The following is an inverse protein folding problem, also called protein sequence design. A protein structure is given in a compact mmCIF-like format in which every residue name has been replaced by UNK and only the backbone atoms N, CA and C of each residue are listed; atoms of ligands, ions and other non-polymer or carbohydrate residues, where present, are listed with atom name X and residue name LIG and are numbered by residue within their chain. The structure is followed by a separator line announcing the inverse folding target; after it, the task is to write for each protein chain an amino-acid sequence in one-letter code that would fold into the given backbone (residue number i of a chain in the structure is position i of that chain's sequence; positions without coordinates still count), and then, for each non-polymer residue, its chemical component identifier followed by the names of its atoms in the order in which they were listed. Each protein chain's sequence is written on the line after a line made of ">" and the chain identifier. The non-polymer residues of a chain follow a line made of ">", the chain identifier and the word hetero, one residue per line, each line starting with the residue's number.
data_IF_354720038106
#
_entry.id   IF_354720038106
#
_cell.length_a   1.000
_cell.length_b   1.000
_cell.length_c   1.000
_cell.angle_alpha   90.00
_cell.angle_beta   90.00
_cell.angle_gamma   90.00
#
_symmetry.space_group_name_H-M   'P 1'
#
loop_
_entity.id
_entity.type
_entity.pdbx_description
1 polymer ?
#
# COMPACT_ATOMS: atom_id res chain seq x y z
N UNK A 1 24.13 0.96 -9.72
CA UNK A 1 22.84 1.46 -9.07
C UNK A 1 21.60 0.96 -9.14
N UNK A 2 20.81 1.36 -8.08
CA UNK A 2 19.49 1.00 -7.68
C UNK A 2 18.58 2.14 -8.07
N UNK A 3 17.47 2.04 -8.63
CA UNK A 3 16.63 2.72 -9.39
C UNK A 3 15.30 2.77 -7.76
N UNK A 4 15.34 3.73 -7.33
CA UNK A 4 14.24 4.19 -6.58
C UNK A 4 13.01 5.37 -7.02
N UNK A 5 11.96 5.02 -6.14
CA UNK A 5 11.03 6.14 -6.32
C UNK A 5 11.10 6.95 -4.68
N UNK A 6 11.75 8.68 -5.23
CA UNK A 6 11.67 9.39 -4.29
C UNK A 6 9.94 10.40 -3.86
N UNK A 7 9.98 9.77 -2.82
CA UNK A 7 8.67 11.18 -2.42
C UNK A 7 8.93 11.69 -0.93
N UNK A 8 7.79 12.46 -0.74
CA UNK A 8 7.90 13.26 0.55
C UNK A 8 6.87 12.69 1.81
N UNK A 9 7.10 13.14 3.21
CA UNK A 9 6.26 12.53 4.15
C UNK A 9 6.81 13.34 5.31
N UNK A 10 6.23 14.52 5.73
CA UNK A 10 6.37 15.33 6.25
C UNK A 10 8.02 16.17 5.62
N UNK A 11 7.57 16.49 4.77
CA UNK A 11 8.99 17.38 4.35
C UNK A 11 10.28 16.21 4.15
N UNK A 12 10.20 15.39 5.06
CA UNK A 12 11.25 14.39 4.86
C UNK A 12 11.49 13.56 3.64
N UNK A 13 12.23 13.32 2.97
CA UNK A 13 12.74 12.80 1.63
C UNK A 13 12.53 11.19 1.92
N UNK A 14 11.75 10.17 1.28
CA UNK A 14 11.69 8.66 1.07
C UNK A 14 12.06 8.22 0.29
N UNK A 15 12.24 6.80 0.10
CA UNK A 15 12.37 6.42 -1.16
C UNK A 15 12.29 4.84 -1.23
N UNK A 16 11.39 4.18 -2.44
CA UNK A 16 11.35 2.68 -2.17
C UNK A 16 12.02 2.13 -3.14
N UNK A 17 13.02 1.14 -3.30
CA UNK A 17 13.52 -0.02 -4.56
C UNK A 17 12.30 -0.09 -5.32
N UNK A 18 11.86 0.43 -7.06
CA UNK A 18 11.19 -0.06 -8.04
C UNK A 18 10.65 -0.99 -7.89
N UNK A 19 11.71 -2.15 -7.41
CA UNK A 19 10.82 -3.34 -7.77
C UNK A 19 9.54 -3.94 -6.73
N UNK A 20 9.96 -2.88 -5.83
CA UNK A 20 8.75 -3.20 -4.37
C UNK A 20 7.74 -2.45 -5.05
N UNK A 21 7.37 -1.62 -6.26
CA UNK A 21 6.53 -0.85 -6.09
C UNK A 21 5.54 -1.01 -7.39
N UNK A 22 4.75 -1.59 -7.31
CA UNK A 22 3.35 -2.27 -8.39
C UNK A 22 2.71 -0.91 -9.41
N UNK A 23 2.46 0.41 -8.66
CA UNK A 23 2.19 1.56 -9.70
C UNK A 23 2.27 2.73 -8.64
N UNK A 24 2.04 4.07 -9.09
CA UNK A 24 1.64 5.33 -8.40
C UNK A 24 0.24 5.32 -9.04
N UNK A 25 -0.81 5.30 -8.11
CA UNK A 25 -2.07 6.09 -8.73
C UNK A 25 -2.44 7.31 -8.26
N UNK A 26 -3.28 8.01 -8.95
CA UNK A 26 -4.06 8.99 -8.11
C UNK A 26 -4.72 9.05 -6.82
N UNK A 27 -4.62 9.97 -5.88
CA UNK A 27 -5.67 10.23 -4.94
C UNK A 27 -7.17 9.80 -4.81
N UNK A 28 -7.51 8.95 -4.06
CA UNK A 28 -8.87 8.54 -4.19
C UNK A 28 -9.23 8.71 -2.63
N UNK A 29 -10.39 9.06 -2.15
CA UNK A 29 -10.87 9.16 -0.56
C UNK A 29 -11.04 8.02 -0.08
N UNK A 30 -10.60 7.32 0.91
CA UNK A 30 -10.39 5.73 0.87
C UNK A 30 -11.73 5.84 2.08
N UNK A 31 -12.91 4.80 1.88
CA UNK A 31 -13.46 4.40 2.96
C UNK A 31 -13.31 3.76 4.32
N UNK A 32 -13.52 4.65 5.31
CA UNK A 32 -12.88 4.09 7.10
C UNK A 32 -13.55 2.55 6.77
N UNK A 33 -12.82 2.02 7.60
CA UNK A 33 -13.16 0.68 8.11
C UNK A 33 -13.48 0.83 9.98
N UNK A 34 -14.29 0.05 10.33
CA UNK A 34 -14.42 0.53 11.93
C UNK A 34 -13.38 -0.62 11.76
N UNK A 35 -13.08 -0.45 13.38
CA UNK A 35 -11.80 -1.56 14.34
C UNK A 35 -10.50 -1.86 13.79
N UNK A 36 -9.87 -0.67 12.80
CA UNK A 36 -8.61 -1.27 12.18
C UNK A 36 -7.65 -0.18 13.24
N UNK A 37 -6.06 -0.39 13.01
CA UNK A 37 -5.31 0.21 13.07
C UNK A 37 -5.06 1.86 13.18
N UNK A 38 -4.75 2.58 14.10
CA UNK A 38 -4.81 3.71 13.47
C UNK A 38 -4.55 4.35 12.42
N UNK A 39 -3.08 3.91 11.37
CA UNK A 39 -2.30 3.74 10.34
C UNK A 39 -3.28 3.73 8.86
N UNK A 40 -4.42 2.63 9.33
CA UNK A 40 -5.47 1.96 8.08
C UNK A 40 -5.98 3.40 8.20
N UNK A 41 -6.31 4.17 6.49
CA UNK A 41 -7.10 5.36 6.35
C UNK A 41 -8.41 4.78 6.03
N UNK A 42 -8.60 3.02 5.55
CA UNK A 42 -9.75 2.86 5.16
C UNK A 42 -9.11 2.03 3.66
N UNK A 43 -9.99 1.75 2.63
CA UNK A 43 -9.98 0.83 1.32
C UNK A 43 -10.44 1.93 0.38
N UNK A 44 -9.86 1.46 -0.78
CA UNK A 44 -10.52 2.52 -2.28
C UNK A 44 -10.23 0.59 -2.99
N UNK A 45 -11.24 0.86 -4.33
CA UNK A 45 -11.37 -0.01 -5.58
C UNK A 45 -10.62 0.46 -6.15
N UNK A 46 -9.64 -0.70 -6.61
CA UNK A 46 -8.53 -0.88 -7.58
C UNK A 46 -8.75 -2.07 -8.10
N UNK A 47 -8.72 -1.51 -10.08
CA UNK A 47 -8.48 -3.32 -10.62
C UNK A 47 -9.70 -3.93 -10.28
N UNK A 48 -11.17 -3.54 -10.19
CA UNK A 48 -11.61 -4.12 -9.20
C UNK A 48 -11.58 -5.21 -7.73
N UNK A 49 -10.60 -4.84 -7.58
CA UNK A 49 -10.28 -5.49 -6.23
C UNK A 49 -10.06 -4.47 -4.97
N UNK A 50 -10.21 -4.46 -4.00
CA UNK A 50 -9.91 -3.75 -2.71
C UNK A 50 -9.05 -3.51 -2.43
N UNK A 51 -8.21 -2.59 -2.11
CA UNK A 51 -6.79 -2.22 -1.58
C UNK A 51 -7.28 -1.35 -0.35
N UNK A 52 -6.68 -1.69 1.02
CA UNK A 52 -5.95 -1.03 1.65
C UNK A 52 -5.37 0.13 1.58
N UNK A 53 -5.28 1.23 2.02
CA UNK A 53 -4.44 2.82 2.35
C UNK A 53 -4.17 2.31 3.24
N UNK A 54 -2.69 2.98 3.33
CA UNK A 54 -1.69 3.26 4.91
C UNK A 54 -1.73 4.38 4.97
N UNK A 55 -1.64 4.99 6.09
CA UNK A 55 -1.66 6.49 6.19
C UNK A 55 0.21 6.33 6.68
N UNK A 56 1.17 6.55 5.75
CA UNK A 56 2.64 6.34 5.90
C UNK A 56 2.78 7.44 7.17
N UNK A 57 2.90 8.61 7.11
CA UNK A 57 2.93 9.50 8.33
C UNK A 57 2.61 8.99 9.83
N UNK A 58 1.03 8.19 9.92
CA UNK A 58 0.93 8.13 11.08
C UNK A 58 1.82 6.55 11.49
N UNK A 59 1.94 5.93 10.30
CA UNK A 59 3.01 4.64 10.42
C UNK A 59 3.99 4.79 11.27
N UNK A 60 4.74 6.07 10.31
CA UNK A 60 6.28 6.18 10.72
C UNK A 60 6.02 7.22 11.91
N UNK A 61 5.52 8.00 11.93
CA UNK A 61 5.62 8.90 13.15
C UNK A 61 4.39 9.24 13.73
N UNK A 62 3.10 8.37 13.89
CA UNK A 62 2.42 8.24 15.34
C UNK A 62 1.41 9.56 14.79
N UNK A 63 1.38 10.48 13.78
CA UNK A 63 0.95 11.35 13.02
C UNK A 63 -0.11 11.59 12.08
N UNK A 64 -1.43 11.97 12.16
CA UNK A 64 -2.37 11.44 11.13
C UNK A 64 -2.15 12.61 10.19
N UNK A 65 -2.11 12.17 8.98
CA UNK A 65 -2.06 13.63 7.40
C UNK A 65 -2.97 14.45 6.88
N UNK A 66 -3.15 15.29 7.33
CA UNK A 66 -4.36 15.85 6.56
C UNK A 66 -4.58 15.54 5.12
N UNK A 67 -5.34 14.60 4.60
CA UNK A 67 -5.59 14.10 3.42
C UNK A 67 -6.12 15.26 2.52
N UNK A 68 -5.46 15.24 1.01
CA UNK A 68 -5.99 16.15 0.06
C UNK A 68 -5.78 15.55 -1.54
N UNK A 69 -6.45 16.35 -2.41
CA UNK A 69 -6.44 15.69 -3.50
C UNK A 69 -5.22 15.57 -4.18
N UNK A 70 -4.43 16.10 -4.00
CA UNK A 70 -3.21 16.80 -4.69
C UNK A 70 -1.99 15.06 -3.95
N UNK A 71 -2.56 14.32 -3.37
CA UNK A 71 -2.28 13.44 -2.43
C UNK A 71 -1.53 12.42 -3.63
N UNK A 72 -0.72 11.33 -3.52
CA UNK A 72 -0.44 10.27 -4.25
C UNK A 72 -0.49 8.76 -3.62
N UNK A 73 -0.94 7.68 -4.06
CA UNK A 73 -1.20 6.55 -3.74
C UNK A 73 -0.30 5.36 -4.35
N UNK A 74 0.77 5.17 -3.75
CA UNK A 74 2.30 4.06 -3.99
C UNK A 74 1.78 2.78 -3.50
N UNK A 75 1.09 2.16 -4.17
CA UNK A 75 1.05 0.73 -4.28
C UNK A 75 1.87 -0.31 -4.35
N UNK A 76 1.94 -1.04 -3.39
CA UNK A 76 3.30 -2.04 -3.08
C UNK A 76 2.86 -3.53 -2.64
N UNK A 77 3.78 -3.88 -2.88
CA UNK A 77 3.66 -5.69 -2.69
C UNK A 77 3.87 -6.05 -1.18
N UNK A 78 2.99 -6.78 -0.39
CA UNK A 78 3.76 -7.28 0.66
C UNK A 78 2.96 -8.38 1.09
N UNK A 79 3.52 -9.64 1.42
CA UNK A 79 3.14 -11.07 1.55
C UNK A 79 2.25 -11.55 0.49
N UNK A 80 2.53 -11.40 -0.60
CA UNK A 80 1.78 -12.08 -1.65
C UNK A 80 0.40 -11.15 -1.83
N UNK A 81 0.08 -9.54 -1.16
CA UNK A 81 -0.97 -8.23 -1.43
C UNK A 81 -0.58 -7.72 -1.54
N UNK A 82 -1.50 -6.70 -1.99
CA UNK A 82 -1.05 -5.32 -2.27
C UNK A 82 -1.41 -4.08 -1.12
N UNK A 83 -0.61 -3.37 -0.95
CA UNK A 83 -1.13 -2.38 -0.39
C UNK A 83 -0.96 -0.76 -0.57
N UNK A 84 -1.74 0.06 -0.93
CA UNK A 84 -1.84 1.49 -1.06
C UNK A 84 -1.11 2.63 0.03
N UNK A 85 0.30 3.06 -0.19
CA UNK A 85 0.80 3.95 0.68
C UNK A 85 0.29 5.51 0.43
N UNK A 86 -0.19 5.78 1.53
CA UNK A 86 -0.19 7.74 0.97
C UNK A 86 0.75 8.48 1.05
N UNK A 87 1.14 9.14 0.30
CA UNK A 87 2.31 10.29 0.31
C UNK A 87 1.45 11.46 0.15
N UNK A 88 3.09 12.35 0.52
CA UNK A 88 1.92 13.80 0.42
C UNK A 88 2.39 14.35 -1.53
N UNK A 89 3.73 13.75 -2.08
CA UNK A 89 4.00 14.04 -2.87
C UNK A 89 5.44 13.42 -3.25
N UNK A 90 5.27 13.08 -4.93
CA UNK A 90 6.12 11.97 -5.95
C UNK A 90 7.07 12.87 -6.22
N UNK A 91 8.37 13.12 -6.03
CA UNK A 91 9.73 13.53 -6.62
C UNK A 91 9.67 12.83 -7.83
N UNK A 92 10.59 11.74 -7.92
CA UNK A 92 10.35 10.98 -9.32
C UNK A 92 10.81 9.54 -8.84
N UNK A 93 11.91 8.94 -9.94
CA UNK A 93 12.63 7.60 -9.84
C UNK A 93 14.07 8.70 -10.44
N UNK A 94 14.33 8.15 -8.95
CA UNK A 94 16.39 8.32 -9.25
C UNK A 94 17.14 6.73 -9.16
N UNK A 95 17.87 6.79 -9.70
CA UNK A 95 19.35 5.94 -9.77
C UNK A 95 20.38 6.63 -8.47
N UNK A 96 20.26 5.73 -8.06
CA UNK A 96 21.36 5.92 -6.82
C UNK A 96 22.86 4.73 -7.00
N UNK A 97 24.33 5.58 -6.65
CA UNK A 97 25.18 4.70 -6.77
C UNK A 97 25.45 4.44 -5.66
N UNK A 98 26.46 2.86 -5.90
CA UNK A 98 26.59 2.59 -4.92
C UNK A 98 27.24 2.83 -3.97
N UNK A 99 28.21 3.94 -3.72
CA UNK A 99 28.80 5.17 -2.87
C UNK A 99 27.94 5.86 -2.40
N UNK A 100 26.77 6.41 -2.65
CA UNK A 100 25.63 6.97 -1.72
C UNK A 100 24.87 6.34 -0.44
N UNK A 101 24.94 5.12 -0.48
CA UNK A 101 24.70 4.14 0.65
C UNK A 101 25.14 3.92 2.02
N UNK A 102 24.86 4.47 2.99
CA UNK A 102 25.04 4.46 4.15
C UNK A 102 23.79 3.40 4.58
N UNK A 103 24.64 1.94 5.22
CA UNK A 103 23.78 1.16 5.96
C UNK A 103 23.76 1.37 7.27
N UNK A 104 22.56 1.32 8.07
CA UNK A 104 22.45 1.50 9.61
C UNK A 104 22.82 0.00 10.46
N UNK A 105 24.38 0.78 11.01
CA UNK A 105 24.70 -0.36 11.81
C UNK A 105 24.13 -1.16 12.84
N UNK A 106 23.79 -1.86 13.15
CA UNK A 106 23.73 -2.88 13.63
C UNK A 106 23.35 -2.64 15.54
N UNK A 107 23.99 -1.69 15.48
CA UNK A 107 24.16 -1.79 17.25
C UNK A 107 23.31 -0.80 17.68
N UNK A 108 22.45 0.13 16.90
CA UNK A 108 21.16 0.77 17.13
C UNK A 108 20.14 0.06 17.30
N UNK A 109 20.00 -0.24 18.62
CA UNK A 109 18.53 -1.19 18.63
C UNK A 109 17.59 0.08 18.69
N UNK A 110 17.20 0.23 17.43
CA UNK A 110 16.07 0.69 16.95
C UNK A 110 15.09 -0.69 17.36
N UNK A 111 14.33 -0.89 17.67
CA UNK A 111 13.00 -2.53 18.39
C UNK A 111 12.36 -2.46 17.12
N UNK A 112 12.37 -1.86 15.85
CA UNK A 112 11.82 -1.85 14.30
C UNK A 112 12.33 -0.94 13.43
N UNK A 113 13.25 -1.92 12.65
CA UNK A 113 13.86 -1.54 11.85
C UNK A 113 13.29 -1.09 10.29
N UNK A 114 12.28 0.33 10.46
CA UNK A 114 11.62 0.72 9.25
C UNK A 114 12.69 1.06 8.41
N UNK A 115 13.95 1.73 8.85
CA UNK A 115 14.93 1.96 7.69
C UNK A 115 15.63 1.12 7.34
N UNK A 116 15.89 0.78 5.85
CA UNK A 116 17.06 -0.01 5.32
C UNK A 116 18.28 0.41 5.15
N UNK A 117 17.88 1.66 4.67
CA UNK A 117 19.75 2.47 4.59
C UNK A 117 19.44 3.81 4.41
N UNK A 118 20.51 4.87 4.37
CA UNK A 118 20.07 6.26 4.45
C UNK A 118 20.98 6.78 3.19
N UNK A 119 20.97 7.46 2.24
CA UNK A 119 20.88 7.84 0.99
C UNK A 119 21.48 9.42 0.76
N UNK A 120 22.68 9.31 0.47
CA UNK A 120 23.14 10.70 0.57
C UNK A 120 23.10 11.34 -0.72
N UNK A 121 22.87 12.81 -0.94
CA UNK A 121 22.36 13.13 -2.24
C UNK A 121 22.78 14.92 -1.84
N UNK A 122 22.99 15.32 -2.80
CA UNK A 122 23.10 16.95 -3.01
C UNK A 122 21.91 17.46 -2.12
N UNK A 123 20.44 17.06 -2.68
CA UNK A 123 19.63 17.56 -1.47
C UNK A 123 19.15 17.08 -0.41
N UNK A 124 20.05 16.37 0.33
CA UNK A 124 20.02 15.84 1.54
C UNK A 124 19.97 14.54 1.38
N UNK A 125 19.88 14.49 3.13
CA UNK A 125 19.52 12.46 2.84
C UNK A 125 17.94 12.02 2.85
N UNK A 126 17.57 10.80 1.92
CA UNK A 126 16.77 10.34 1.59
C UNK A 126 16.70 9.00 2.26
N UNK A 127 15.59 8.62 2.93
CA UNK A 127 16.08 7.32 3.92
C UNK A 127 15.13 6.10 3.22
N UNK A 128 15.47 5.24 2.85
CA UNK A 128 15.10 4.28 2.18
C UNK A 128 14.40 3.38 3.46
N UNK A 129 13.13 3.15 2.46
CA UNK A 129 11.97 2.22 4.12
C UNK A 129 12.23 0.80 3.59
N UNK A 130 12.07 -0.05 4.48
CA UNK A 130 11.96 -1.32 4.51
C UNK A 130 10.56 -2.15 4.72
N UNK A 131 9.70 -2.06 3.51
CA UNK A 131 7.88 -2.08 3.77
C UNK A 131 7.77 -3.22 4.44
N UNK A 132 8.63 -5.11 4.53
CA UNK A 132 8.16 -5.69 5.20
C UNK A 132 8.60 -5.75 7.09
N UNK A 133 9.64 -4.54 6.78
CA UNK A 133 9.45 -4.25 8.53
C UNK A 133 8.48 -3.39 9.13
N UNK A 134 7.53 -2.56 8.18
CA UNK A 134 7.06 -1.80 8.32
C UNK A 134 5.95 -2.02 8.69
N UNK A 135 5.13 -3.36 8.94
CA UNK A 135 3.98 -3.94 8.63
C UNK A 135 4.39 -5.18 9.43
N UNK A 136 5.67 -5.55 9.64
CA UNK A 136 5.52 -7.16 10.07
C UNK A 136 4.92 -7.00 11.65
N UNK A 137 4.44 -8.24 11.69
CA UNK A 137 3.93 -8.50 13.23
C UNK A 137 2.63 -7.58 13.71
N UNK A 138 1.88 -6.91 12.42
CA UNK A 138 0.68 -6.08 12.46
C UNK A 138 -0.45 -7.00 12.42
N UNK A 139 -0.94 -7.54 13.54
CA UNK A 139 -2.04 -8.75 13.28
C UNK A 139 -3.22 -8.31 13.18
N UNK A 140 -3.50 -6.66 12.72
CA UNK A 140 -4.52 -6.19 12.90
C UNK A 140 -4.86 -5.87 10.84
N UNK A 141 -3.67 -5.66 10.50
CA UNK A 141 -2.84 -5.49 9.10
C UNK A 141 -3.67 -7.07 9.10
N UNK A 142 -2.95 -8.15 8.84
CA UNK A 142 -3.28 -9.24 8.62
C UNK A 142 -4.45 -10.04 8.40
N UNK A 143 -5.24 -9.63 9.77
CA UNK A 143 -6.56 -9.62 9.78
C UNK A 143 -7.47 -9.53 8.43
N UNK A 144 -7.50 -8.23 8.44
CA UNK A 144 -7.83 -7.29 6.88
C UNK A 144 -7.54 -7.90 6.26
N UNK A 145 -6.46 -7.98 5.37
CA UNK A 145 -6.14 -8.66 4.05
C UNK A 145 -6.51 -10.01 3.77
N UNK A 146 -6.44 -11.01 4.96
CA UNK A 146 -7.64 -12.49 5.16
C UNK A 146 -8.97 -12.24 4.81
N UNK A 147 -9.65 -11.13 5.18
CA UNK A 147 -11.06 -10.85 5.12
C UNK A 147 -10.94 -10.44 3.41
N UNK A 148 -9.99 -9.60 3.24
CA UNK A 148 -10.52 -9.03 1.53
C UNK A 148 -9.79 -10.33 0.76
N UNK A 149 -9.21 -11.48 1.18
CA UNK A 149 -8.85 -12.87 0.06
C UNK A 149 -10.22 -13.44 0.45
N UNK A 150 -10.70 -13.68 1.15
CA UNK A 150 -12.19 -14.33 0.93
C UNK A 150 -13.00 -13.96 1.14
N UNK A 151 -13.32 -12.89 0.93
CA UNK A 151 -13.95 -11.81 -0.07
C UNK A 151 -14.18 -12.27 -1.63
N UNK A 152 -12.87 -11.67 -1.67
CA UNK A 152 -12.83 -12.33 -3.46
C UNK A 152 -13.36 -13.75 -3.86
N UNK A 153 -12.68 -14.74 -2.86
CA UNK A 153 -12.83 -15.79 -3.24
C UNK A 153 -14.49 -16.39 -3.11
N UNK A 154 -15.54 -15.58 -2.30
CA UNK A 154 -16.94 -15.62 -2.41
C UNK A 154 -17.44 -14.85 -3.83
N UNK A 155 -16.92 -13.67 -4.18
CA UNK A 155 -17.25 -12.92 -5.23
C UNK A 155 -17.14 -13.92 -6.75
N UNK A 156 -15.89 -14.78 -6.30
CA UNK A 156 -15.66 -15.51 -7.47
C UNK A 156 -16.27 -16.51 -7.84
N UNK A 157 -17.10 -17.28 -6.51
CA UNK A 157 -18.26 -18.62 -6.97
C UNK A 157 -19.60 -17.67 -6.89
N UNK A 158 -20.04 -16.65 -6.20
CA UNK A 158 -21.04 -15.79 -6.28
C UNK A 158 -21.15 -15.70 -8.44
N UNK A 159 -20.47 -15.30 -9.04
CA UNK A 159 -20.13 -15.20 -10.18
C UNK A 159 -20.52 -16.56 -11.26
N UNK A 160 -19.77 -17.39 -10.85
CA UNK A 160 -20.16 -18.87 -11.11
C UNK A 160 -21.47 -19.36 -10.79
N UNK A 161 -22.06 -19.08 -9.64
CA UNK A 161 -23.75 -19.55 -9.17
C UNK A 161 -24.79 -18.87 -9.89
N UNK A 162 -23.90 -17.32 -10.39
CA UNK A 162 -25.08 -16.58 -11.15
C UNK A 162 -25.15 -17.13 -12.69
N UNK A 163 -23.69 -17.60 -13.22
CA UNK A 163 -24.00 -18.01 -14.32
C UNK A 163 -24.84 -19.52 -14.67
N UNK A 164 -24.85 -20.34 -13.92
CA UNK A 164 -25.24 -21.42 -13.52
C UNK A 164 -27.04 -20.91 -13.74
N UNK A 165 -27.21 -20.29 -13.16
CA UNK A 165 -28.50 -19.85 -12.71
C UNK A 165 -29.28 -18.98 -13.39
N UNK A 166 -28.36 -18.68 -15.07
CA UNK A 166 -29.01 -17.69 -16.03
C UNK A 166 -29.96 -18.33 -16.88
N UNK A 167 -30.19 -19.50 -17.12
CA UNK A 167 -30.77 -20.86 -17.57
C UNK A 167 -32.29 -20.31 -17.94
N UNK A 168 -32.29 -19.85 -19.05
CA UNK A 168 -34.03 -19.24 -19.11
C UNK A 168 -34.92 -20.18 -18.88
N UNK A 169 -35.57 -19.61 -17.72
CA UNK A 169 -37.13 -20.69 -16.76
C UNK A 169 -38.48 -19.84 -17.69
N UNK A 170 -38.07 -18.86 -18.99
CA UNK A 170 -39.28 -18.29 -19.79
C UNK A 170 -40.61 -19.12 -20.25
N UNK A 171 -40.23 -19.96 -20.85
CA UNK A 171 -40.72 -20.77 -21.45
C UNK A 171 -42.26 -21.02 -21.26
N UNK A 172 -42.21 -21.38 -19.76
CA UNK A 172 -43.22 -21.66 -19.21
C UNK A 172 -44.67 -20.28 -19.09
N UNK A 173 -44.14 -19.47 -19.81
CA UNK A 173 -45.49 -18.64 -19.14
C UNK A 173 -46.22 -18.01 -20.70
N UNK A 174 -46.02 -19.40 -21.89
CA UNK A 174 -46.87 -18.54 -22.85
C UNK A 174 -48.30 -19.57 -23.18
N UNK A 175 -48.32 -20.30 -21.86
CA UNK A 175 -48.76 -21.42 -22.30
C UNK A 175 -50.55 -20.68 -22.55
N UNK A 176 -50.89 -19.51 -22.83
CA UNK A 176 -51.71 -19.10 -23.14
C UNK A 176 -52.17 -18.23 -24.02
#
# INVERSE_FOLDING_TARGET
>A
MEKQIVFFSKEQQLSLPIEKIEKIIQWQQPIPIPETSSFVLGVIEHNKHVLPVIDLNARLYGTETVQHKEMKIIVVQWNDEFLGLSVESIKGIVDFGSTQFEWMDNEVTVEKNYIEKFIKTESGIVIQLNIDSLFEGNIMLDKLLRALETAKSDEEKTEEDFTINSEPVDETCQSK
#
